data_IF_023352388667
#
_entry.id   IF_023352388667
#
_cell.length_a   1.000
_cell.length_b   1.000
_cell.length_c   1.000
_cell.angle_alpha   90.00
_cell.angle_beta   90.00
_cell.angle_gamma   90.00
#
_symmetry.space_group_name_H-M   'P 1'
#
loop_
_entity.id
_entity.type
_entity.pdbx_description
1 polymer ?
#
# COMPACT_ATOMS: atom_id res chain seq x y z
N UNK A 1 28.04 5.95 50.47
CA UNK A 1 28.63 7.38 49.85
C UNK A 1 29.39 7.46 48.66
N UNK A 2 29.13 8.44 47.70
CA UNK A 2 29.65 8.22 46.37
C UNK A 2 29.45 7.46 45.04
N UNK A 3 29.02 8.17 44.36
CA UNK A 3 29.05 9.38 43.10
C UNK A 3 28.13 9.14 42.08
N UNK A 4 27.09 10.12 42.23
CA UNK A 4 26.62 10.12 40.77
C UNK A 4 25.32 11.14 41.13
N UNK A 5 25.60 12.24 41.48
CA UNK A 5 24.88 14.06 42.25
C UNK A 5 25.23 14.99 40.79
N UNK A 6 24.22 15.30 40.84
CA UNK A 6 24.65 16.24 39.68
C UNK A 6 24.10 16.30 37.93
N UNK A 7 22.87 16.29 37.79
CA UNK A 7 22.52 17.53 37.17
C UNK A 7 20.95 17.48 37.71
N UNK A 8 20.14 17.96 38.80
CA UNK A 8 19.35 18.39 38.61
C UNK A 8 19.41 19.99 38.06
N UNK A 9 19.02 20.53 37.08
CA UNK A 9 18.37 21.46 37.11
C UNK A 9 17.13 21.99 37.05
N UNK A 10 16.35 22.22 38.03
CA UNK A 10 15.35 23.00 38.56
C UNK A 10 13.84 22.79 37.18
N UNK A 11 13.01 22.29 37.20
CA UNK A 11 11.54 22.72 37.44
C UNK A 11 10.90 22.51 38.09
N UNK A 12 10.97 23.36 38.71
CA UNK A 12 9.56 23.87 39.54
C UNK A 12 9.34 25.67 39.32
N UNK A 13 8.80 25.14 38.29
CA UNK A 13 7.60 26.76 37.82
C UNK A 13 7.04 26.72 36.90
N UNK A 14 6.03 25.78 36.46
CA UNK A 14 4.68 26.86 35.77
C UNK A 14 3.54 25.71 36.04
N UNK A 15 2.37 26.09 36.49
CA UNK A 15 1.09 25.04 36.49
C UNK A 15 0.90 25.05 34.93
N UNK A 16 0.31 24.08 34.47
CA UNK A 16 0.35 23.62 32.66
C UNK A 16 1.91 23.35 32.45
N UNK A 17 1.94 22.23 32.23
CA UNK A 17 1.40 21.32 31.08
C UNK A 17 1.89 19.77 31.08
N UNK A 18 0.70 19.17 31.96
CA UNK A 18 0.79 17.22 31.46
C UNK A 18 0.46 17.33 29.92
N UNK A 19 1.42 17.72 29.03
CA UNK A 19 1.89 16.67 27.68
C UNK A 19 1.84 15.44 27.86
N UNK A 20 0.94 14.69 27.96
CA UNK A 20 0.84 13.44 28.12
C UNK A 20 1.39 13.31 26.53
N UNK A 21 2.38 12.60 25.93
CA UNK A 21 3.18 12.41 24.68
C UNK A 21 1.84 11.13 24.28
N UNK A 22 0.73 11.56 23.63
CA UNK A 22 0.15 10.94 22.78
C UNK A 22 0.60 10.42 21.87
N UNK A 23 0.53 8.79 22.15
CA UNK A 23 1.60 8.70 20.98
C UNK A 23 0.81 8.45 19.52
N UNK A 24 0.89 9.18 18.62
CA UNK A 24 0.08 8.83 17.31
C UNK A 24 -0.56 7.85 17.06
N UNK A 25 -1.58 7.12 17.40
CA UNK A 25 -2.33 5.98 16.84
C UNK A 25 -2.27 5.94 15.04
N UNK A 26 -1.46 5.31 14.58
CA UNK A 26 -1.69 4.87 13.37
C UNK A 26 -2.75 5.00 12.65
N UNK A 27 -3.38 5.57 12.11
CA UNK A 27 -4.64 5.39 11.34
C UNK A 27 -4.66 4.84 10.58
N UNK A 28 -5.88 3.72 10.26
CA UNK A 28 -6.29 2.75 9.25
C UNK A 28 -7.19 2.96 8.87
N UNK A 29 -7.53 2.32 7.20
CA UNK A 29 -8.82 2.49 6.99
C UNK A 29 -8.24 1.69 5.74
N UNK A 30 -10.16 0.80 5.33
CA UNK A 30 -10.21 -0.13 4.45
C UNK A 30 -10.23 0.28 3.19
N UNK A 31 -9.25 -0.35 2.52
CA UNK A 31 -9.33 0.10 1.13
C UNK A 31 -9.76 -0.96 0.38
N UNK A 32 -10.37 -0.41 -0.91
CA UNK A 32 -10.78 -1.88 -1.79
C UNK A 32 -9.75 -1.38 -2.88
N UNK A 33 -9.62 -2.56 -3.72
CA UNK A 33 -8.39 -2.59 -5.02
C UNK A 33 -9.22 -3.35 -5.97
N UNK A 34 -9.24 -3.27 -7.02
CA UNK A 34 -9.68 -3.62 -8.17
C UNK A 34 -8.35 -3.82 -8.95
N UNK A 35 -7.35 -5.13 -9.55
CA UNK A 35 -6.72 -5.23 -10.34
C UNK A 35 -7.58 -5.96 -11.79
N UNK A 36 -7.13 -4.94 -13.02
CA UNK A 36 -7.34 -5.52 -14.00
C UNK A 36 -6.10 -6.12 -14.79
N UNK A 37 -6.04 -7.07 -15.38
CA UNK A 37 -5.03 -7.82 -16.30
C UNK A 37 -5.45 -7.93 -17.58
N UNK A 38 -4.54 -7.49 -18.47
CA UNK A 38 -4.74 -7.49 -19.78
C UNK A 38 -5.54 -8.50 -20.35
N UNK A 39 -6.12 -7.98 -21.38
CA UNK A 39 -6.81 -9.12 -22.34
C UNK A 39 -5.63 -9.69 -23.53
N UNK A 40 -4.86 -9.33 -23.15
CA UNK A 40 -3.54 -9.93 -24.01
C UNK A 40 -3.31 -11.03 -23.93
N UNK A 41 -2.89 -12.03 -25.04
CA UNK A 41 -2.56 -14.05 -24.99
C UNK A 41 -1.33 -13.99 -24.18
N UNK A 42 -0.98 -14.52 -23.04
CA UNK A 42 -0.13 -14.79 -22.48
C UNK A 42 0.14 -13.93 -21.19
N UNK A 43 -1.27 -12.90 -21.10
CA UNK A 43 -1.18 -11.55 -19.91
C UNK A 43 -1.30 -12.73 -17.85
N UNK A 44 -2.05 -13.24 -18.27
CA UNK A 44 -2.28 -13.95 -17.07
C UNK A 44 -1.09 -14.45 -16.23
N UNK A 45 -1.06 -14.56 -14.83
CA UNK A 45 -0.06 -15.44 -14.38
C UNK A 45 -0.24 -15.67 -12.93
N UNK A 46 0.05 -16.92 -12.68
CA UNK A 46 0.58 -17.99 -11.32
C UNK A 46 1.29 -17.18 -10.09
N UNK A 47 2.06 -16.69 -10.16
CA UNK A 47 2.99 -15.73 -9.48
C UNK A 47 1.87 -15.04 -8.19
N UNK A 48 3.00 -15.02 -7.25
CA UNK A 48 2.46 -13.92 -6.03
C UNK A 48 2.63 -12.51 -6.36
N UNK A 49 1.01 -11.75 -6.14
CA UNK A 49 1.73 -10.39 -6.73
C UNK A 49 1.61 -9.92 -5.44
N UNK A 50 2.01 -8.40 -5.13
CA UNK A 50 2.29 -7.48 -3.67
C UNK A 50 1.96 -6.47 -4.08
N UNK A 51 1.19 -5.20 -3.90
CA UNK A 51 1.04 -4.01 -3.88
C UNK A 51 1.67 -3.08 -2.44
N UNK A 52 1.64 -1.72 -2.80
CA UNK A 52 1.70 -0.96 -1.71
C UNK A 52 0.88 0.42 -2.24
N UNK A 53 0.21 1.28 -1.51
CA UNK A 53 -0.37 2.41 -1.88
C UNK A 53 0.24 3.34 -1.24
N UNK A 54 0.72 4.52 -2.19
CA UNK A 54 1.14 5.75 -1.55
C UNK A 54 0.22 7.25 -1.84
N UNK A 55 -0.18 8.04 -0.51
CA UNK A 55 -0.52 9.29 -0.41
C UNK A 55 0.15 10.63 0.12
N UNK A 56 -1.04 11.32 0.36
CA UNK A 56 -0.03 13.04 1.24
C UNK A 56 0.57 11.96 2.39
N UNK A 57 0.38 11.42 3.18
CA UNK A 57 0.67 10.81 4.40
C UNK A 57 1.64 9.87 4.43
N UNK A 58 2.28 9.41 3.51
CA UNK A 58 2.84 8.28 3.29
C UNK A 58 3.04 7.12 2.58
N UNK A 59 2.64 5.89 3.30
CA UNK A 59 2.74 4.87 2.34
C UNK A 59 2.31 3.17 3.49
N UNK A 60 1.19 2.70 2.71
CA UNK A 60 1.21 0.98 3.25
C UNK A 60 2.80 0.25 3.23
N UNK A 61 2.54 -0.08 4.19
CA UNK A 61 3.51 -1.65 4.10
C UNK A 61 3.46 -2.37 2.50
N UNK A 62 3.76 -3.61 2.49
CA UNK A 62 3.63 -4.26 1.27
C UNK A 62 2.77 -5.35 1.50
N UNK A 63 1.68 -5.48 0.66
CA UNK A 63 0.43 -5.98 0.78
C UNK A 63 0.50 -7.60 0.02
N UNK A 64 0.47 -8.72 0.17
CA UNK A 64 0.42 -9.59 -0.85
C UNK A 64 -1.23 -9.32 -0.95
N UNK A 65 -1.66 -9.60 -2.43
CA UNK A 65 -3.02 -9.85 -2.82
C UNK A 65 -3.18 -11.08 -3.25
N UNK A 66 -3.98 -11.57 -2.52
CA UNK A 66 -4.37 -12.91 -2.00
C UNK A 66 -6.40 -13.81 -1.68
N UNK A 67 -6.86 -13.95 -2.27
CA UNK A 67 -8.18 -14.48 -1.99
C UNK A 67 -8.04 -16.57 -2.76
N UNK A 68 -9.11 -16.97 -2.33
CA UNK A 68 -9.61 -18.32 -3.40
C UNK A 68 -9.86 -18.24 -4.77
N UNK A 69 -9.54 -19.36 -5.25
CA UNK A 69 -10.07 -19.23 -6.74
C UNK A 69 -8.22 -19.04 -7.48
N UNK A 70 -8.76 -18.88 -9.00
CA UNK A 70 -7.43 -17.99 -9.73
C UNK A 70 -7.86 -17.28 -9.68
N UNK A 71 -6.19 -16.49 -9.83
CA UNK A 71 -5.77 -15.04 -9.75
C UNK A 71 -5.36 -14.06 -10.70
N UNK A 72 -5.44 -13.26 -11.54
CA UNK A 72 -5.15 -12.42 -12.65
C UNK A 72 -4.86 -12.83 -13.35
N UNK A 73 -6.07 -13.57 -14.07
CA UNK A 73 -6.07 -14.30 -15.61
C UNK A 73 -6.24 -13.40 -16.50
N UNK A 74 -5.92 -13.37 -17.77
CA UNK A 74 -6.18 -13.17 -18.36
C UNK A 74 -7.51 -12.15 -18.95
N UNK A 75 -7.91 -11.32 -18.83
CA UNK A 75 -9.29 -10.43 -18.81
C UNK A 75 -9.43 -10.50 -17.45
N UNK A 76 -9.15 -11.11 -16.89
CA UNK A 76 -9.89 -10.77 -15.44
C UNK A 76 -9.53 -9.35 -14.29
N UNK A 77 -10.67 -9.33 -13.68
CA UNK A 77 -11.57 -8.09 -13.12
C UNK A 77 -11.00 -8.54 -11.37
N UNK A 78 -9.84 -8.35 -10.67
CA UNK A 78 -9.83 -8.97 -9.43
C UNK A 78 -9.89 -8.16 -8.08
N UNK A 79 -10.76 -8.26 -7.68
CA UNK A 79 -11.13 -7.26 -6.55
C UNK A 79 -10.82 -8.24 -5.14
N UNK A 80 -10.03 -6.92 -4.13
CA UNK A 80 -9.31 -7.54 -3.27
C UNK A 80 -9.85 -6.39 -2.15
N UNK A 81 -9.96 -6.65 -0.74
CA UNK A 81 -10.40 -5.68 0.70
C UNK A 81 -9.53 -6.07 1.58
N UNK A 82 -8.86 -4.67 1.82
CA UNK A 82 -7.60 -4.60 3.39
C UNK A 82 -7.62 -3.25 4.28
N UNK A 83 -7.21 -3.80 5.22
CA UNK A 83 -7.49 -2.40 6.17
C UNK A 83 -5.58 -2.28 6.25
N UNK A 84 -5.38 -1.19 6.21
CA UNK A 84 -4.06 -0.85 6.14
C UNK A 84 -3.73 0.84 6.83
N UNK A 85 -2.44 1.08 6.87
CA UNK A 85 -2.04 2.31 7.21
C UNK A 85 -2.61 3.21 6.17
N UNK A 86 -4.14 4.56 6.93
CA UNK A 86 -4.04 5.95 5.88
C UNK A 86 -3.11 6.56 5.60
N UNK A 87 -3.11 6.26 3.98
CA UNK A 87 -2.30 7.56 3.57
C UNK A 87 -2.60 8.56 3.26
N UNK A 88 -3.63 9.47 3.37
CA UNK A 88 -4.04 10.50 3.09
C UNK A 88 -4.62 10.26 1.55
N UNK A 89 -5.52 11.85 1.50
CA UNK A 89 -6.08 11.66 0.18
C UNK A 89 -5.58 13.39 -0.41
N UNK A 90 -5.10 13.04 -1.64
CA UNK A 90 -5.16 12.31 -2.44
C UNK A 90 -4.15 10.99 -2.52
N UNK A 91 -4.63 10.09 -2.89
CA UNK A 91 -3.96 8.49 -3.12
C UNK A 91 -3.28 9.00 -4.58
N UNK A 92 -1.88 9.11 -4.60
CA UNK A 92 -1.30 9.78 -5.69
C UNK A 92 -0.23 8.61 -6.20
N UNK A 93 0.16 7.71 -6.09
CA UNK A 93 0.89 6.94 -6.37
C UNK A 93 0.61 5.44 -5.67
N UNK A 94 0.83 4.32 -6.84
CA UNK A 94 0.67 2.35 -6.45
C UNK A 94 2.19 1.95 -7.34
N UNK A 95 2.41 0.78 -6.16
CA UNK A 95 3.62 0.04 -6.74
C UNK A 95 3.01 -0.91 -6.90
N UNK A 96 3.26 -1.89 -7.79
CA UNK A 96 3.07 -3.73 -7.66
C UNK A 96 4.39 -4.14 -8.26
N UNK A 97 4.15 -5.87 -7.39
CA UNK A 97 5.22 -6.55 -8.03
C UNK A 97 4.96 -7.56 -7.97
N UNK A 98 5.41 -8.72 -8.66
CA UNK A 98 5.00 -9.65 -9.18
C UNK A 98 6.70 -10.92 -8.95
N UNK A 99 6.63 -12.00 -8.04
CA UNK A 99 7.78 -12.65 -8.16
C UNK A 99 7.67 -13.86 -9.22
N UNK A 100 8.46 -14.83 -8.84
CA UNK A 100 8.75 -15.69 -9.60
C UNK A 100 8.04 -17.45 -9.13
N UNK A 101 7.10 -17.84 -8.15
CA UNK A 101 6.31 -18.78 -8.23
C UNK A 101 4.85 -18.82 -8.69
N UNK A 102 5.00 -20.33 -8.77
CA UNK A 102 3.50 -20.65 -9.78
C UNK A 102 4.37 -21.44 -11.43
N UNK A 103 3.07 -21.69 -12.56
CA UNK A 103 3.72 -21.62 -13.67
C UNK A 103 3.14 -20.83 -14.40
N UNK A 104 3.80 -20.23 -15.55
CA UNK A 104 3.75 -18.92 -16.11
C UNK A 104 3.39 -17.78 -15.09
N UNK A 105 4.65 -17.07 -14.87
CA UNK A 105 4.69 -15.87 -14.22
C UNK A 105 4.97 -14.50 -14.66
N UNK A 106 4.75 -14.80 -16.09
CA UNK A 106 4.31 -13.43 -16.72
C UNK A 106 3.35 -12.83 -16.12
N UNK A 107 3.19 -11.64 -16.55
CA UNK A 107 2.21 -10.69 -16.40
C UNK A 107 2.18 -9.43 -16.94
N UNK A 108 0.63 -9.02 -17.70
CA UNK A 108 0.87 -7.90 -18.29
C UNK A 108 -0.64 -7.85 -17.14
N UNK A 109 0.28 -6.26 -16.80
CA UNK A 109 -1.43 -5.72 -16.25
C UNK A 109 -1.59 -4.25 -16.81
N UNK A 110 -3.41 -4.48 -17.13
CA UNK A 110 -3.72 -3.13 -17.83
C UNK A 110 -3.65 -1.79 -16.54
N UNK A 111 -4.31 -2.34 -15.34
CA UNK A 111 -4.63 -0.89 -14.57
C UNK A 111 -4.87 -1.25 -12.94
N UNK A 112 -4.89 -0.73 -12.27
CA UNK A 112 -5.28 -1.09 -10.61
C UNK A 112 -6.20 0.58 -10.38
N UNK A 113 -7.17 0.03 -9.62
CA UNK A 113 -8.48 1.01 -9.47
C UNK A 113 -8.37 0.97 -7.88
N UNK A 114 -8.27 1.46 -7.13
CA UNK A 114 -8.53 2.03 -5.40
C UNK A 114 -9.03 3.25 -4.71
N UNK A 115 -9.57 2.64 -3.99
CA UNK A 115 -10.72 3.28 -3.33
C UNK A 115 -10.44 3.25 -1.84
N UNK A 116 -10.42 3.96 -0.81
CA UNK A 116 -10.05 4.00 0.66
C UNK A 116 -11.81 4.45 1.11
N UNK A 117 -11.12 4.90 2.37
CA UNK A 117 -12.67 5.88 3.06
C UNK A 117 -13.90 6.69 2.01
N UNK A 118 -12.89 7.17 0.81
CA UNK A 118 -13.66 8.65 0.43
C UNK A 118 -14.28 7.82 -0.18
N UNK A 119 -15.55 8.69 -1.29
CA UNK A 119 -16.33 8.26 -2.51
C UNK A 119 -15.36 8.41 -3.77
N UNK A 120 -14.04 8.79 -3.76
CA UNK A 120 -13.09 8.87 -4.99
C UNK A 120 -12.57 7.57 -5.32
N UNK A 121 -12.72 7.11 -6.68
CA UNK A 121 -12.07 6.23 -7.23
C UNK A 121 -10.83 6.40 -8.34
N UNK A 122 -9.60 6.03 -7.36
CA UNK A 122 -8.17 6.27 -7.91
C UNK A 122 -7.80 5.29 -9.37
N UNK A 123 -7.56 5.66 -10.35
CA UNK A 123 -7.01 5.10 -11.54
C UNK A 123 -5.60 5.09 -11.55
N UNK A 124 -4.94 4.21 -11.75
CA UNK A 124 -3.38 4.36 -12.06
C UNK A 124 -3.15 2.87 -13.36
N UNK A 125 -3.01 3.39 -14.73
CA UNK A 125 -2.69 2.65 -15.56
C UNK A 125 -1.78 2.47 -15.81
N UNK A 126 -1.07 0.69 -15.93
CA UNK A 126 0.40 0.28 -16.07
C UNK A 126 0.68 0.09 -17.01
N UNK A 127 -0.34 -0.49 -18.07
CA UNK A 127 -0.14 -1.12 -19.78
C UNK A 127 1.09 -2.15 -20.41
N UNK A 128 1.19 -2.72 -19.11
CA UNK A 128 2.83 -2.93 -19.18
C UNK A 128 3.09 -4.86 -18.55
N UNK A 129 3.90 -5.41 -19.13
CA UNK A 129 4.22 -6.68 -18.50
C UNK A 129 4.98 -5.87 -17.06
N UNK A 130 4.61 -6.73 -15.86
CA UNK A 130 5.44 -6.72 -14.78
C UNK A 130 6.67 -7.32 -15.14
N UNK A 131 8.32 -6.69 -14.67
CA UNK A 131 9.33 -7.77 -14.48
C UNK A 131 9.30 -8.62 -13.10
N UNK A 132 9.78 -10.16 -13.34
CA UNK A 132 10.03 -10.46 -11.78
C UNK A 132 10.42 -9.72 -11.02
N UNK A 133 10.36 -9.48 -9.12
CA UNK A 133 11.07 -9.13 -8.76
C UNK A 133 10.90 -8.02 -8.30
N UNK A 134 10.48 -6.83 -8.46
CA UNK A 134 10.69 -5.50 -9.35
C UNK A 134 9.70 -4.66 -9.41
N UNK A 135 9.52 -3.80 -8.23
CA UNK A 135 8.84 -2.90 -8.26
C UNK A 135 8.57 -1.74 -9.30
N UNK A 136 7.14 -1.99 -10.29
CA UNK A 136 7.02 -1.13 -11.04
C UNK A 136 5.80 -0.45 -10.48
N UNK A 137 5.76 1.30 -10.33
CA UNK A 137 4.90 2.42 -9.97
C UNK A 137 4.25 2.87 -11.18
N UNK A 138 2.86 3.20 -10.70
CA UNK A 138 1.97 3.99 -11.94
C UNK A 138 1.56 5.31 -10.77
N UNK A 139 1.32 6.45 -11.59
CA UNK A 139 1.24 8.24 -10.72
C UNK A 139 -0.38 7.97 -10.98
N UNK A 140 -1.07 8.55 -10.02
CA UNK A 140 -2.59 9.00 -10.28
C UNK A 140 -3.14 10.15 -10.78
N UNK A 141 -3.36 9.88 -11.81
CA UNK A 141 -4.33 11.31 -12.47
C UNK A 141 -5.61 11.05 -13.12
N UNK A 142 -6.25 12.12 -12.59
CA UNK A 142 -7.56 12.35 -12.52
C UNK A 142 -8.25 11.81 -13.65
#
# INVERSE_FOLDING_TARGET
>A
MDFYSLKAVLVVFCLTVCVEFAHPSIQTVLYRIEVVTSDEWGAGTDANVHIKIYGSLGNTDSIKLTKGGNLFEKGAHDEFVFVAKYVGNPITKVEVMRDTKGLFDDWKLDKILVKSNAPIVYKFAFNAWIPPNKWIKSYGGK
#
